data_IF_024028518857
#
_entry.id   IF_024028518857
#
_cell.length_a   1.000
_cell.length_b   1.000
_cell.length_c   1.000
_cell.angle_alpha   90.00
_cell.angle_beta   90.00
_cell.angle_gamma   90.00
#
_symmetry.space_group_name_H-M   'P 1'
#
loop_
_entity.id
_entity.type
_entity.pdbx_description
1 polymer ?
#
# COMPACT_ATOMS: atom_id res chain seq x y z
N UNK A 1 21.17 10.54 25.23
CA UNK A 1 22.02 11.12 23.75
C UNK A 1 22.65 12.55 23.76
N UNK A 2 23.55 12.32 23.39
CA UNK A 2 24.15 14.27 23.53
C UNK A 2 23.38 14.78 21.89
N UNK A 3 23.45 15.75 21.89
CA UNK A 3 23.45 16.87 20.58
C UNK A 3 24.50 16.76 19.84
N UNK A 4 24.36 16.63 18.47
CA UNK A 4 24.77 16.76 17.43
C UNK A 4 26.43 18.17 17.79
N UNK A 5 27.23 17.94 17.25
CA UNK A 5 28.35 19.29 17.03
C UNK A 5 27.78 20.65 16.44
N UNK A 6 27.61 21.56 17.29
CA UNK A 6 27.37 22.73 16.57
C UNK A 6 28.63 23.44 15.55
N UNK A 7 28.36 23.52 14.08
CA UNK A 7 29.72 23.88 13.70
C UNK A 7 29.28 25.15 12.42
N UNK A 8 30.22 25.47 11.83
CA UNK A 8 29.67 26.53 11.12
C UNK A 8 29.11 26.26 10.29
N UNK A 9 28.72 27.53 9.36
CA UNK A 9 27.74 27.09 8.15
C UNK A 9 28.48 26.31 7.15
N UNK A 10 30.20 26.42 6.79
CA UNK A 10 31.03 25.84 5.90
C UNK A 10 30.70 25.04 6.09
N UNK A 11 31.32 24.52 7.34
CA UNK A 11 31.43 23.02 7.61
C UNK A 11 29.95 21.74 7.70
N UNK A 12 28.77 22.65 8.01
CA UNK A 12 27.70 22.15 8.13
C UNK A 12 27.95 22.14 6.49
N UNK A 13 27.95 22.86 5.56
CA UNK A 13 27.90 22.51 4.17
C UNK A 13 28.39 21.33 3.27
N UNK A 14 29.83 21.35 4.13
CA UNK A 14 30.61 20.05 3.23
C UNK A 14 30.18 18.49 3.77
N UNK A 15 29.56 18.56 5.05
CA UNK A 15 28.98 17.20 5.56
C UNK A 15 27.91 17.40 5.11
N UNK A 16 27.41 18.20 4.72
CA UNK A 16 25.48 18.01 4.18
C UNK A 16 25.69 17.64 2.22
N UNK A 17 27.03 18.09 1.54
CA UNK A 17 26.96 17.63 0.17
C UNK A 17 27.46 16.06 0.51
N UNK A 18 28.66 15.95 1.24
CA UNK A 18 29.01 14.49 1.60
C UNK A 18 27.80 13.39 1.65
N UNK A 19 26.88 14.06 2.54
CA UNK A 19 25.97 12.81 3.36
C UNK A 19 24.88 13.03 1.59
N UNK A 20 24.68 13.68 1.05
CA UNK A 20 23.60 14.67 -0.39
C UNK A 20 24.40 12.61 -1.40
N UNK A 21 25.68 12.80 -1.65
CA UNK A 21 26.48 11.92 -2.05
C UNK A 21 25.88 10.14 -1.90
N UNK A 22 25.63 9.95 -0.34
CA UNK A 22 25.58 8.85 -0.03
C UNK A 22 24.14 8.53 -0.17
N UNK A 23 23.02 9.67 0.04
CA UNK A 23 21.60 9.71 -0.03
C UNK A 23 20.84 9.78 -1.70
N UNK A 24 21.77 9.92 -2.61
CA UNK A 24 21.58 9.88 -3.82
C UNK A 24 22.09 8.46 -4.63
N UNK A 25 22.60 7.53 -3.90
CA UNK A 25 23.69 6.13 -4.05
C UNK A 25 21.98 5.55 -3.59
N UNK A 26 21.57 5.46 -1.96
CA UNK A 26 20.35 5.04 -1.37
C UNK A 26 19.43 5.14 -2.87
N UNK A 27 19.30 6.12 -3.33
CA UNK A 27 18.06 6.25 -4.33
C UNK A 27 17.93 6.17 -5.67
N UNK A 28 19.37 5.64 -6.13
CA UNK A 28 19.15 4.74 -7.10
C UNK A 28 18.87 3.30 -7.05
N UNK A 29 19.55 2.73 -6.23
CA UNK A 29 19.74 1.85 -5.39
C UNK A 29 18.09 0.75 -5.38
N UNK A 30 17.53 1.97 -4.73
CA UNK A 30 15.91 1.61 -4.34
C UNK A 30 15.31 1.90 -5.65
N UNK A 31 15.55 2.76 -6.96
CA UNK A 31 15.18 2.32 -8.16
C UNK A 31 15.66 1.51 -8.97
N UNK A 32 16.65 0.93 -8.71
CA UNK A 32 17.50 -0.29 -9.90
C UNK A 32 16.53 -1.73 -9.31
N UNK A 33 16.35 -1.70 -7.47
CA UNK A 33 15.36 -2.56 -6.95
C UNK A 33 13.91 -3.14 -7.25
N UNK A 34 13.38 -1.38 -7.47
CA UNK A 34 12.00 -1.39 -7.86
C UNK A 34 11.81 -1.71 -9.58
N UNK A 35 12.70 -1.32 -10.53
CA UNK A 35 12.88 -1.95 -11.09
C UNK A 35 12.81 -3.70 -11.40
N UNK A 36 13.58 -4.33 -10.83
CA UNK A 36 13.46 -5.85 -10.65
C UNK A 36 12.22 -5.99 -10.28
N UNK A 37 11.83 -5.67 -9.14
CA UNK A 37 10.17 -5.91 -8.57
C UNK A 37 9.38 -5.63 -9.77
N UNK A 38 8.82 -4.99 -10.36
CA UNK A 38 8.32 -4.27 -11.90
C UNK A 38 8.38 -5.60 -12.69
N UNK A 39 9.48 -6.27 -12.28
CA UNK A 39 9.92 -7.59 -13.59
C UNK A 39 10.16 -8.90 -12.73
N UNK A 40 9.17 -8.63 -11.67
CA UNK A 40 9.20 -10.33 -12.02
C UNK A 40 8.04 -10.71 -12.85
N UNK A 41 8.10 -12.27 -12.96
CA UNK A 41 6.87 -13.29 -13.60
C UNK A 41 5.83 -12.66 -13.01
N UNK A 42 4.52 -12.68 -13.77
CA UNK A 42 3.48 -12.98 -13.47
C UNK A 42 2.66 -14.52 -13.13
N UNK A 43 1.72 -14.71 -12.48
CA UNK A 43 1.07 -16.11 -12.40
C UNK A 43 -0.37 -15.93 -12.85
N UNK A 44 -0.77 -16.58 -13.31
CA UNK A 44 -2.57 -16.80 -13.83
C UNK A 44 -3.21 -16.79 -12.49
N UNK A 45 -4.36 -16.53 -12.15
CA UNK A 45 -5.04 -16.42 -11.36
C UNK A 45 -6.03 -18.00 -11.68
N UNK A 46 -5.94 -19.21 -11.63
CA UNK A 46 -6.80 -20.12 -11.99
C UNK A 46 -7.77 -20.97 -10.76
N UNK A 47 -7.40 -20.21 -9.53
CA UNK A 47 -8.24 -20.02 -8.32
C UNK A 47 -9.44 -19.21 -8.47
N UNK A 48 -10.65 -19.68 -8.35
CA UNK A 48 -11.88 -19.26 -8.21
C UNK A 48 -12.08 -18.24 -6.37
N UNK A 49 -11.91 -17.26 -6.48
CA UNK A 49 -11.55 -16.10 -5.18
C UNK A 49 -13.01 -15.84 -5.29
N UNK A 50 -14.04 -15.96 -4.01
CA UNK A 50 -15.21 -15.45 -3.63
C UNK A 50 -14.85 -14.41 -2.28
N UNK A 51 -15.50 -13.65 -2.19
CA UNK A 51 -15.41 -12.49 -1.14
C UNK A 51 -17.15 -12.26 -0.79
N UNK A 52 -17.19 -11.65 0.66
CA UNK A 52 -18.16 -11.56 0.90
C UNK A 52 -18.16 -10.07 1.70
N UNK A 53 -19.75 -8.82 1.18
CA UNK A 53 -19.39 -7.86 0.97
C UNK A 53 -20.79 -7.37 1.12
N UNK A 54 -21.23 -5.88 1.27
CA UNK A 54 -21.94 -5.43 1.55
C UNK A 54 -23.09 -5.87 0.76
N UNK A 55 -23.04 -5.78 -0.59
CA UNK A 55 -23.62 -6.18 -1.75
C UNK A 55 -24.12 -7.90 -1.96
N UNK A 56 -23.57 -8.48 -1.18
CA UNK A 56 -23.67 -9.91 -1.53
C UNK A 56 -22.00 -10.83 -1.65
N UNK A 57 -22.47 -11.84 -1.87
CA UNK A 57 -21.22 -12.71 -2.71
C UNK A 57 -20.06 -11.63 -3.60
N UNK A 58 -19.01 -11.68 -3.95
CA UNK A 58 -18.54 -11.28 -5.43
C UNK A 58 -17.00 -12.05 -5.75
N UNK A 59 -16.78 -12.27 -6.67
CA UNK A 59 -15.67 -13.16 -7.67
C UNK A 59 -14.50 -11.93 -7.78
N UNK A 60 -13.32 -11.99 -7.48
CA UNK A 60 -12.21 -11.74 -7.84
C UNK A 60 -12.29 -10.76 -8.82
N UNK A 61 -12.96 -11.39 -10.19
CA UNK A 61 -13.03 -10.66 -11.26
C UNK A 61 -14.49 -9.42 -11.39
N UNK A 62 -15.11 -10.10 -10.78
CA UNK A 62 -16.40 -8.84 -10.15
C UNK A 62 -15.65 -7.64 -9.33
N UNK A 63 -14.49 -7.68 -8.40
CA UNK A 63 -14.06 -6.32 -7.88
C UNK A 63 -13.17 -5.57 -9.01
N UNK A 64 -12.87 -6.43 -10.52
CA UNK A 64 -12.33 -5.09 -11.29
C UNK A 64 -13.08 -4.22 -11.85
N UNK A 65 -14.88 -4.47 -11.53
CA UNK A 65 -15.92 -3.07 -11.48
C UNK A 65 -15.90 -3.08 -13.81
N UNK A 66 -15.52 -4.15 -14.35
CA UNK A 66 -14.98 -3.71 -15.92
C UNK A 66 -13.93 -3.09 -16.49
N UNK A 67 -12.96 -3.00 -15.50
CA UNK A 67 -12.10 -2.00 -15.68
C UNK A 67 -10.49 -3.46 -15.87
N UNK A 68 -9.57 -2.75 -15.97
CA UNK A 68 -8.17 -3.64 -16.78
C UNK A 68 -7.48 -4.14 -15.74
N UNK A 69 -7.33 -3.10 -14.48
CA UNK A 69 -6.42 -3.33 -13.55
C UNK A 69 -7.26 -3.51 -11.82
N UNK A 70 -6.79 -4.13 -11.40
CA UNK A 70 -7.06 -3.98 -9.90
C UNK A 70 -6.11 -3.69 -8.64
N UNK A 71 -6.50 -2.78 -7.98
CA UNK A 71 -5.59 -2.40 -6.90
C UNK A 71 -6.08 -3.12 -5.52
N UNK A 72 -5.62 -4.56 -4.90
CA UNK A 72 -5.95 -5.09 -3.73
C UNK A 72 -5.03 -4.53 -2.78
N UNK A 73 -5.88 -3.55 -1.55
CA UNK A 73 -4.90 -3.74 -0.18
C UNK A 73 -5.84 -4.96 0.73
N UNK A 74 -4.64 -5.79 1.37
CA UNK A 74 -5.22 -6.69 2.54
C UNK A 74 -5.17 -5.97 3.78
N UNK A 75 -6.56 -5.55 4.36
CA UNK A 75 -6.86 -5.12 5.47
C UNK A 75 -6.60 -5.99 6.51
N UNK A 76 -5.23 -5.81 7.40
CA UNK A 76 -5.07 -6.67 8.29
C UNK A 76 -6.43 -6.92 9.11
N UNK A 77 -7.58 -8.23 9.72
CA UNK A 77 -8.14 -8.08 10.85
C UNK A 77 -8.30 -9.54 10.96
N UNK A 78 -7.67 -10.37 11.50
CA UNK A 78 -7.83 -11.45 11.41
C UNK A 78 -9.46 -12.03 12.11
N UNK A 79 -9.80 -13.05 11.70
CA UNK A 79 -11.17 -13.36 12.72
C UNK A 79 -11.23 -13.17 13.82
N UNK A 80 -10.36 -13.75 14.51
CA UNK A 80 -10.30 -13.86 16.53
C UNK A 80 -9.85 -12.07 16.97
N UNK A 81 -9.73 -11.47 16.25
CA UNK A 81 -9.58 -10.32 16.88
C UNK A 81 -10.88 -9.39 17.05
N UNK A 82 -10.95 -8.24 17.91
CA UNK A 82 -11.99 -7.36 17.96
C UNK A 82 -11.96 -6.55 17.40
N UNK A 83 -10.81 -5.67 16.90
CA UNK A 83 -10.84 -4.33 15.90
C UNK A 83 -9.57 -5.06 14.77
N UNK A 84 -9.62 -4.09 13.50
CA UNK A 84 -8.79 -4.09 12.98
C UNK A 84 -7.15 -3.25 13.50
N UNK A 85 -6.24 -3.67 12.53
CA UNK A 85 -4.94 -3.34 12.41
C UNK A 85 -4.91 -2.14 12.69
N UNK A 86 -4.10 -0.77 13.10
CA UNK A 86 -4.30 0.37 13.30
C UNK A 86 -3.74 1.32 12.59
N UNK A 87 -2.69 0.26 11.43
CA UNK A 87 -2.07 0.79 10.29
C UNK A 87 -2.73 0.79 9.34
N UNK A 88 -3.66 -0.37 9.37
CA UNK A 88 -4.03 -0.41 8.13
C UNK A 88 -5.64 0.54 8.33
N UNK A 89 -5.99 0.55 9.49
CA UNK A 89 -7.15 1.25 10.16
C UNK A 89 -6.97 2.83 9.12
N UNK A 90 -5.82 3.42 10.15
CA UNK A 90 -4.87 4.77 9.12
C UNK A 90 -4.71 4.65 7.92
N UNK A 91 -4.74 3.59 7.01
CA UNK A 91 -4.12 3.67 5.80
C UNK A 91 -5.46 3.85 4.92
N UNK A 92 -6.56 3.31 5.53
CA UNK A 92 -8.02 3.12 4.77
C UNK A 92 -8.66 4.74 4.77
N UNK A 93 -8.29 5.24 5.90
CA UNK A 93 -8.41 6.57 6.57
C UNK A 93 -7.87 7.92 5.64
N UNK A 94 -7.18 7.60 4.91
CA UNK A 94 -6.25 8.28 4.09
C UNK A 94 -6.55 8.28 2.47
N UNK A 95 -7.35 7.05 2.20
CA UNK A 95 -7.75 6.88 0.92
C UNK A 95 -8.51 7.97 0.22
N UNK A 96 -7.90 8.67 -0.64
CA UNK A 96 -8.44 9.94 -1.17
C UNK A 96 -9.67 9.40 -1.96
N UNK A 97 -10.15 10.29 -2.71
CA UNK A 97 -11.42 9.84 -4.18
C UNK A 97 -10.62 9.11 -5.33
N UNK A 98 -11.42 7.96 -4.97
CA UNK A 98 -11.29 6.67 -6.05
C UNK A 98 -11.29 7.07 -7.37
N UNK A 99 -12.00 8.59 -8.00
CA UNK A 99 -11.94 8.60 -9.28
C UNK A 99 -10.49 8.92 -10.03
N UNK A 100 -9.52 9.44 -9.31
CA UNK A 100 -8.80 9.56 -10.09
C UNK A 100 -7.81 7.92 -10.40
N UNK A 101 -8.21 7.06 -9.75
CA UNK A 101 -8.16 5.44 -10.04
C UNK A 101 -8.53 5.30 -11.74
N UNK A 102 -10.14 5.36 -11.12
CA UNK A 102 -10.95 4.69 -12.15
C UNK A 102 -10.91 5.32 -13.57
N UNK A 103 -10.40 6.61 -13.62
CA UNK A 103 -10.40 7.21 -14.84
C UNK A 103 -8.60 7.30 -15.34
N UNK A 104 -8.29 6.04 -14.95
CA UNK A 104 -6.48 5.22 -15.47
C UNK A 104 -7.15 3.76 -15.68
N UNK A 105 -8.55 3.54 -15.00
CA UNK A 105 -9.18 1.98 -15.52
C UNK A 105 -8.40 0.70 -14.21
N UNK A 106 -8.06 1.73 -13.23
CA UNK A 106 -8.03 0.79 -12.43
C UNK A 106 -9.21 1.01 -11.23
N UNK A 107 -9.33 0.08 -10.25
CA UNK A 107 -9.98 -0.35 -9.23
C UNK A 107 -9.54 -0.46 -8.21
N UNK A 108 -9.89 -0.46 -6.89
CA UNK A 108 -9.26 -0.74 -5.70
C UNK A 108 -10.23 -1.26 -4.78
N UNK A 109 -10.14 -2.37 -3.86
CA UNK A 109 -10.30 -3.12 -3.19
C UNK A 109 -10.06 -3.31 -1.63
N UNK A 110 -10.42 -2.88 -1.10
CA UNK A 110 -9.96 -3.33 0.38
C UNK A 110 -10.74 -4.86 0.92
N UNK A 111 -9.93 -5.83 1.06
CA UNK A 111 -10.23 -7.28 1.39
C UNK A 111 -9.53 -7.77 2.97
N UNK A 112 -10.29 -8.49 3.79
CA UNK A 112 -9.94 -8.82 4.98
C UNK A 112 -10.28 -10.36 4.82
N UNK A 113 -9.54 -10.91 5.88
CA UNK A 113 -10.02 -12.21 6.69
C UNK A 113 -11.17 -12.56 7.50
N UNK A 114 -11.04 -11.22 8.12
CA UNK A 114 -12.42 -10.76 9.36
C UNK A 114 -13.95 -11.18 8.19
N UNK A 115 -15.01 -11.97 9.66
CA UNK A 115 -16.01 -12.17 8.55
C UNK A 115 -16.89 -11.01 8.26
N UNK A 116 -17.11 -10.69 7.26
CA UNK A 116 -18.01 -9.62 6.81
C UNK A 116 -18.96 -8.57 8.13
N UNK A 117 -19.66 -9.61 9.19
CA UNK A 117 -20.12 -8.88 10.26
C UNK A 117 -19.28 -8.29 11.26
N UNK A 118 -18.23 -8.48 11.22
CA UNK A 118 -16.96 -7.81 12.17
C UNK A 118 -16.47 -6.41 11.22
N UNK A 119 -16.89 -6.56 10.35
CA UNK A 119 -16.33 -5.13 9.00
C UNK A 119 -17.57 -4.29 9.08
N UNK A 120 -18.89 -5.04 9.56
CA UNK A 120 -19.43 -3.56 8.75
C UNK A 120 -19.52 -2.55 10.04
N UNK A 121 -19.29 -2.87 10.99
CA UNK A 121 -19.21 -1.59 12.01
C UNK A 121 -18.45 -0.33 11.95
N UNK A 122 -17.38 -0.81 10.81
CA UNK A 122 -16.40 0.18 10.95
C UNK A 122 -16.22 0.95 9.10
N UNK A 123 -17.91 0.70 8.49
CA UNK A 123 -17.75 0.91 7.14
C UNK A 123 -18.82 2.26 7.26
#
# INVERSE_FOLDING_TARGET
MSLPEIVSREDWRAAREALLAQEKAVTRARDALNAERRGLPMVEIDKEYVFEGGDGKATLLDLFEGRDQLVVHHFMFAPEWDAGCRSCSAFLDQIGHLAHLRARGTSFAAVSRAPYPKILPFK
#
